data_IF_982998987560
#
_entry.id   IF_982998987560
#
_cell.length_a   1.000
_cell.length_b   1.000
_cell.length_c   1.000
_cell.angle_alpha   90.00
_cell.angle_beta   90.00
_cell.angle_gamma   90.00
#
_symmetry.space_group_name_H-M   'P 1'
#
loop_
_entity.id
_entity.type
_entity.pdbx_description
1 polymer ?
2 non-polymer ?
3 non-polymer ?
4 non-polymer ?
5 water ?
#
# COMPACT_ATOMS: atom_id res chain seq x y z
N UNK A 3 21.31 4.85 22.54
CA UNK A 3 21.14 5.74 23.74
C UNK A 3 20.05 6.83 23.58
N UNK A 4 19.21 6.75 22.54
CA UNK A 4 18.26 7.84 22.19
C UNK A 4 16.90 7.65 22.86
N UNK A 5 16.38 8.76 23.41
CA UNK A 5 15.05 8.85 24.01
C UNK A 5 14.11 9.71 23.17
N UNK A 6 14.49 9.87 21.88
CA UNK A 6 13.83 10.76 20.93
C UNK A 6 12.61 10.13 20.26
N UNK A 7 12.07 10.87 19.30
CA UNK A 7 10.86 10.49 18.56
C UNK A 7 11.07 9.14 17.90
N UNK A 8 9.98 8.39 17.85
CA UNK A 8 9.90 7.09 17.19
C UNK A 8 8.88 7.24 16.06
N UNK A 9 9.34 7.31 14.82
CA UNK A 9 8.44 7.42 13.68
C UNK A 9 7.74 6.08 13.41
N UNK A 10 6.56 6.19 12.81
CA UNK A 10 5.78 5.02 12.40
C UNK A 10 5.91 4.88 10.91
N UNK A 11 6.28 3.70 10.42
CA UNK A 11 6.43 3.46 8.98
C UNK A 11 5.63 2.27 8.53
N UNK A 12 4.81 2.52 7.53
CA UNK A 12 4.15 1.46 6.76
C UNK A 12 5.02 1.24 5.55
N UNK A 13 5.71 0.09 5.50
CA UNK A 13 6.58 -0.28 4.38
C UNK A 13 5.75 -1.24 3.55
N UNK A 14 5.02 -0.70 2.60
CA UNK A 14 4.09 -1.52 1.81
C UNK A 14 4.70 -2.13 0.57
N UNK A 15 3.98 -3.09 0.01
CA UNK A 15 4.42 -3.70 -1.25
C UNK A 15 4.45 -2.66 -2.34
N UNK A 16 3.43 -1.81 -2.37
CA UNK A 16 3.23 -0.86 -3.43
C UNK A 16 3.60 0.55 -3.00
N UNK A 17 3.12 0.99 -1.84
CA UNK A 17 3.36 2.34 -1.38
C UNK A 17 3.77 2.29 0.06
N UNK A 18 4.50 3.32 0.48
CA UNK A 18 4.91 3.48 1.89
C UNK A 18 4.45 4.84 2.46
N UNK A 19 4.35 4.91 3.79
CA UNK A 19 3.81 6.08 4.48
C UNK A 19 4.50 6.24 5.82
N UNK A 20 4.77 7.48 6.22
CA UNK A 20 5.46 7.76 7.48
C UNK A 20 4.65 8.79 8.29
N UNK A 21 4.51 8.49 9.57
CA UNK A 21 3.72 9.31 10.48
C UNK A 21 4.48 9.47 11.80
N UNK A 22 4.16 10.51 12.55
CA UNK A 22 4.79 10.73 13.85
C UNK A 22 3.80 11.39 14.76
N UNK A 23 3.96 11.16 16.06
CA UNK A 23 3.17 11.84 17.07
C UNK A 23 3.71 13.26 17.21
N UNK A 24 2.78 14.22 17.25
CA UNK A 24 3.10 15.62 17.35
C UNK A 24 1.98 16.26 18.17
N UNK A 25 2.31 16.80 19.34
CA UNK A 25 1.30 17.41 20.20
C UNK A 25 0.14 16.50 20.58
N UNK A 26 0.46 15.24 20.86
CA UNK A 26 -0.53 14.25 21.25
C UNK A 26 -1.44 13.70 20.17
N UNK A 27 -1.15 14.00 18.89
CA UNK A 27 -1.92 13.51 17.74
C UNK A 27 -0.97 12.94 16.68
N UNK A 28 -1.40 11.89 15.96
CA UNK A 28 -0.50 11.41 14.89
C UNK A 28 -0.63 12.29 13.66
N UNK A 29 0.48 12.54 12.98
CA UNK A 29 0.54 13.42 11.83
C UNK A 29 1.21 12.61 10.71
N UNK A 30 0.66 12.67 9.51
CA UNK A 30 1.27 11.98 8.35
C UNK A 30 2.15 13.00 7.65
N UNK A 31 3.40 12.63 7.37
CA UNK A 31 4.35 13.57 6.79
C UNK A 31 4.43 13.47 5.27
N UNK A 32 4.41 14.61 4.60
CA UNK A 32 4.52 14.64 3.13
C UNK A 32 5.96 14.49 2.71
N UNK A 33 6.19 13.77 1.61
CA UNK A 33 7.51 13.66 0.97
C UNK A 33 7.85 14.98 0.24
N UNK A 34 9.07 15.11 -0.32
CA UNK A 34 9.45 16.36 -0.98
C UNK A 34 8.67 16.74 -2.25
N UNK A 35 7.92 15.81 -2.86
CA UNK A 35 7.01 16.15 -3.97
C UNK A 35 5.60 16.46 -3.49
N UNK A 36 5.43 16.62 -2.17
CA UNK A 36 4.14 16.99 -1.55
C UNK A 36 3.15 15.86 -1.33
N UNK A 37 3.60 14.60 -1.46
CA UNK A 37 2.70 13.44 -1.43
C UNK A 37 2.77 12.73 -0.08
N UNK A 38 1.60 12.34 0.42
CA UNK A 38 1.48 11.74 1.75
C UNK A 38 1.82 10.23 1.81
N UNK A 39 1.93 9.64 0.64
CA UNK A 39 2.53 8.31 0.50
C UNK A 39 3.58 8.35 -0.61
N UNK A 40 4.48 7.39 -0.56
CA UNK A 40 5.62 7.30 -1.50
C UNK A 40 5.66 5.89 -2.11
N UNK A 41 5.79 5.79 -3.45
CA UNK A 41 5.89 4.46 -4.04
C UNK A 41 7.06 3.64 -3.49
N UNK A 42 6.82 2.36 -3.22
CA UNK A 42 7.89 1.47 -2.72
C UNK A 42 8.72 0.96 -3.88
N UNK A 43 9.45 1.87 -4.53
CA UNK A 43 10.16 1.62 -5.75
C UNK A 43 11.53 2.29 -5.67
N UNK A 44 12.54 1.53 -6.08
CA UNK A 44 13.92 1.99 -6.02
C UNK A 44 14.53 1.75 -7.40
N UNK A 45 15.21 2.76 -7.93
CA UNK A 45 15.93 2.56 -9.22
C UNK A 45 17.38 2.93 -9.08
N UNK A 46 18.18 2.41 -10.01
CA UNK A 46 19.62 2.46 -9.90
C UNK A 46 20.25 2.95 -11.20
N UNK A 47 21.09 3.97 -11.08
CA UNK A 47 21.93 4.48 -12.18
C UNK A 47 23.35 4.58 -11.69
N UNK A 48 24.27 4.95 -12.57
CA UNK A 48 25.65 5.05 -12.12
C UNK A 48 25.80 6.14 -11.04
N UNK A 49 26.25 5.71 -9.86
CA UNK A 49 26.45 6.54 -8.66
C UNK A 49 25.17 7.23 -8.11
N UNK A 50 24.01 6.63 -8.37
CA UNK A 50 22.73 7.27 -8.03
C UNK A 50 21.64 6.26 -7.75
N UNK A 51 20.98 6.41 -6.60
CA UNK A 51 19.81 5.60 -6.23
C UNK A 51 18.63 6.55 -6.11
N UNK A 52 17.54 6.20 -6.77
CA UNK A 52 16.38 7.07 -6.89
C UNK A 52 15.20 6.33 -6.27
N UNK A 53 14.52 6.99 -5.35
CA UNK A 53 13.40 6.35 -4.62
C UNK A 53 12.11 7.08 -4.85
N UNK A 54 11.01 6.32 -4.99
CA UNK A 54 9.70 6.89 -4.88
C UNK A 54 9.05 7.27 -6.19
N UNK A 55 8.45 8.45 -6.20
CA UNK A 55 7.68 8.92 -7.35
C UNK A 55 8.58 9.00 -8.60
N UNK A 56 9.78 9.53 -8.43
CA UNK A 56 10.70 9.69 -9.57
C UNK A 56 11.16 8.35 -10.15
N UNK A 57 11.33 7.34 -9.30
CA UNK A 57 11.78 6.02 -9.74
C UNK A 57 10.71 5.35 -10.59
N UNK A 58 9.47 5.51 -10.15
CA UNK A 58 8.30 5.05 -10.89
C UNK A 58 8.24 5.69 -12.28
N UNK A 59 8.33 7.02 -12.31
CA UNK A 59 8.28 7.73 -13.58
C UNK A 59 9.41 7.26 -14.53
N UNK A 60 10.65 7.10 -14.01
CA UNK A 60 11.80 6.68 -14.82
C UNK A 60 11.82 5.20 -15.24
N UNK A 61 10.77 4.43 -14.91
CA UNK A 61 10.71 3.03 -15.27
C UNK A 61 10.82 2.81 -16.78
N UNK A 62 10.14 3.67 -17.55
CA UNK A 62 10.23 3.69 -19.04
C UNK A 62 11.63 3.56 -19.63
N UNK A 63 12.61 4.23 -19.02
CA UNK A 63 13.98 4.29 -19.55
C UNK A 63 14.97 3.46 -18.73
N UNK A 64 14.63 3.16 -17.47
CA UNK A 64 15.54 2.43 -16.57
C UNK A 64 14.94 1.04 -16.37
N UNK A 65 15.60 0.00 -16.93
CA UNK A 65 15.21 -1.37 -16.62
C UNK A 65 15.73 -1.79 -15.24
N UNK A 66 16.61 -1.01 -14.65
CA UNK A 66 17.14 -1.28 -13.32
C UNK A 66 16.27 -0.57 -12.27
N UNK A 67 14.98 -0.90 -12.32
CA UNK A 67 14.02 -0.41 -11.35
C UNK A 67 13.47 -1.64 -10.63
N UNK A 68 13.43 -1.56 -9.28
CA UNK A 68 13.07 -2.71 -8.47
C UNK A 68 11.70 -2.41 -7.89
N UNK A 69 10.73 -3.25 -8.24
CA UNK A 69 9.34 -3.07 -7.77
C UNK A 69 8.94 -4.26 -6.92
N UNK A 70 8.03 -4.03 -5.98
CA UNK A 70 7.49 -5.08 -5.12
C UNK A 70 8.55 -5.91 -4.37
N UNK A 71 9.58 -5.26 -3.87
CA UNK A 71 10.70 -5.97 -3.22
C UNK A 71 10.21 -6.66 -1.94
N UNK A 72 9.12 -6.15 -1.37
CA UNK A 72 8.59 -6.72 -0.15
C UNK A 72 8.29 -8.22 -0.37
N UNK A 73 7.98 -8.60 -1.61
CA UNK A 73 7.65 -9.99 -1.90
C UNK A 73 8.81 -10.97 -1.67
N UNK A 74 10.02 -10.45 -1.71
CA UNK A 74 11.22 -11.25 -1.50
C UNK A 74 11.78 -11.13 -0.10
N UNK A 75 11.18 -10.32 0.77
CA UNK A 75 11.73 -10.15 2.08
C UNK A 75 11.64 -11.46 2.84
N UNK A 76 12.72 -11.80 3.51
CA UNK A 76 12.82 -13.04 4.27
C UNK A 76 13.35 -14.19 3.43
N UNK A 77 13.65 -13.94 2.15
CA UNK A 77 14.23 -14.96 1.29
C UNK A 77 15.71 -14.64 1.08
N UNK A 78 16.47 -15.62 0.60
CA UNK A 78 17.85 -15.37 0.17
C UNK A 78 17.93 -15.04 -1.34
N UNK A 79 16.78 -14.80 -1.98
CA UNK A 79 16.76 -14.23 -3.33
C UNK A 79 17.50 -12.89 -3.39
N UNK A 80 18.15 -12.64 -4.51
CA UNK A 80 18.78 -11.36 -4.83
C UNK A 80 18.10 -10.76 -6.04
N UNK A 81 18.15 -9.43 -6.15
CA UNK A 81 17.74 -8.76 -7.38
C UNK A 81 19.01 -8.27 -8.05
N UNK A 82 18.95 -8.12 -9.36
CA UNK A 82 20.11 -7.74 -10.14
C UNK A 82 19.84 -6.43 -10.84
N UNK A 83 20.83 -5.56 -10.85
CA UNK A 83 20.82 -4.35 -11.65
C UNK A 83 22.10 -4.38 -12.48
N UNK A 84 21.99 -3.83 -13.66
CA UNK A 84 23.07 -3.85 -14.64
C UNK A 84 23.72 -2.49 -14.61
N UNK A 85 25.01 -2.47 -14.30
CA UNK A 85 25.79 -1.23 -14.34
C UNK A 85 26.08 -0.80 -15.78
N UNK A 86 26.43 0.48 -15.96
CA UNK A 86 26.74 1.06 -17.27
C UNK A 86 27.94 0.40 -17.93
N UNK A 87 28.87 -0.13 -17.13
CA UNK A 87 30.05 -0.85 -17.65
C UNK A 87 29.76 -2.31 -17.99
N UNK A 88 28.49 -2.72 -17.92
CA UNK A 88 28.07 -4.05 -18.29
C UNK A 88 28.10 -5.09 -17.20
N UNK A 89 28.69 -4.76 -16.05
CA UNK A 89 28.73 -5.69 -14.92
C UNK A 89 27.36 -5.68 -14.22
N UNK A 90 27.16 -6.66 -13.35
CA UNK A 90 25.88 -6.86 -12.63
C UNK A 90 26.13 -6.71 -11.14
N UNK A 91 25.20 -6.00 -10.49
CA UNK A 91 25.25 -5.81 -9.04
C UNK A 91 24.07 -6.58 -8.46
N UNK A 92 24.35 -7.40 -7.44
CA UNK A 92 23.32 -8.18 -6.77
C UNK A 92 22.95 -7.45 -5.49
N UNK A 93 21.66 -7.34 -5.22
CA UNK A 93 21.19 -6.61 -4.03
C UNK A 93 20.27 -7.49 -3.25
N UNK A 94 20.33 -7.40 -1.92
CA UNK A 94 19.42 -8.16 -1.10
C UNK A 94 18.11 -7.38 -0.96
N UNK A 95 17.03 -8.09 -0.65
CA UNK A 95 15.77 -7.37 -0.34
C UNK A 95 15.94 -6.37 0.82
N UNK A 96 16.74 -6.72 1.80
CA UNK A 96 17.08 -5.82 2.92
C UNK A 96 17.69 -4.52 2.45
N UNK A 97 18.66 -4.60 1.53
CA UNK A 97 19.36 -3.40 1.04
C UNK A 97 18.42 -2.50 0.25
N UNK A 98 17.57 -3.11 -0.56
CA UNK A 98 16.60 -2.33 -1.37
C UNK A 98 15.55 -1.70 -0.48
N UNK A 99 15.00 -2.50 0.42
CA UNK A 99 14.03 -1.99 1.40
C UNK A 99 14.61 -0.82 2.21
N UNK A 100 15.90 -0.94 2.58
CA UNK A 100 16.58 0.12 3.32
C UNK A 100 16.60 1.47 2.59
N UNK A 101 16.68 1.44 1.25
CA UNK A 101 16.66 2.67 0.47
C UNK A 101 15.34 3.39 0.59
N UNK A 102 14.26 2.61 0.62
CA UNK A 102 12.93 3.16 0.86
C UNK A 102 12.88 3.79 2.25
N UNK A 103 13.31 3.02 3.25
CA UNK A 103 13.30 3.50 4.64
C UNK A 103 14.18 4.74 4.82
N UNK A 104 15.35 4.70 4.20
CA UNK A 104 16.28 5.82 4.27
C UNK A 104 15.68 7.11 3.71
N UNK A 105 14.97 6.99 2.60
CA UNK A 105 14.28 8.12 1.98
C UNK A 105 13.19 8.69 2.87
N UNK A 106 12.37 7.81 3.44
CA UNK A 106 11.33 8.25 4.37
C UNK A 106 11.94 9.01 5.56
N UNK A 107 12.94 8.38 6.15
CA UNK A 107 13.66 8.94 7.28
C UNK A 107 14.21 10.34 6.95
N UNK A 108 14.83 10.47 5.77
CA UNK A 108 15.49 11.72 5.38
C UNK A 108 14.51 12.88 5.26
N UNK A 109 13.39 12.68 4.56
CA UNK A 109 12.38 13.75 4.46
C UNK A 109 11.63 13.99 5.76
N UNK A 110 11.43 12.95 6.57
CA UNK A 110 10.80 13.14 7.87
C UNK A 110 11.65 14.04 8.75
N UNK A 111 12.98 13.85 8.72
CA UNK A 111 13.88 14.68 9.53
C UNK A 111 13.81 16.13 9.16
N UNK A 112 13.82 16.37 7.85
CA UNK A 112 13.69 17.73 7.34
C UNK A 112 12.35 18.36 7.69
N UNK A 113 11.28 17.57 7.69
CA UNK A 113 9.98 18.06 8.15
C UNK A 113 9.93 18.39 9.62
N UNK A 114 10.42 17.48 10.44
CA UNK A 114 10.33 17.59 11.87
C UNK A 114 11.36 18.61 12.38
N UNK A 115 12.45 18.78 11.64
CA UNK A 115 13.52 19.69 12.04
C UNK A 115 14.47 19.05 13.04
N UNK A 116 14.51 17.72 13.04
CA UNK A 116 15.26 16.95 14.03
C UNK A 116 15.80 15.69 13.40
N UNK A 117 16.93 15.21 13.91
CA UNK A 117 17.44 13.90 13.53
C UNK A 117 16.53 12.83 14.14
N UNK A 118 16.31 11.76 13.39
CA UNK A 118 15.47 10.64 13.77
C UNK A 118 16.31 9.36 13.69
N UNK A 119 16.27 8.55 14.74
CA UNK A 119 17.02 7.30 14.77
C UNK A 119 16.24 6.09 15.29
N UNK A 120 14.91 6.21 15.38
CA UNK A 120 14.05 5.20 16.02
C UNK A 120 12.79 5.07 15.19
N UNK A 121 12.37 3.83 14.95
CA UNK A 121 11.12 3.61 14.23
C UNK A 121 10.32 2.42 14.75
N UNK A 122 9.02 2.46 14.48
CA UNK A 122 8.18 1.26 14.47
C UNK A 122 7.89 0.98 13.00
N UNK A 123 8.12 -0.24 12.56
CA UNK A 123 7.84 -0.62 11.14
C UNK A 123 6.77 -1.70 11.18
N UNK A 124 5.77 -1.57 10.32
CA UNK A 124 4.72 -2.54 10.25
C UNK A 124 5.06 -3.62 9.17
N UNK A 125 4.49 -4.80 9.39
CA UNK A 125 4.56 -5.95 8.50
C UNK A 125 3.23 -6.69 8.42
N UNK A 126 3.05 -7.53 7.39
CA UNK A 126 1.81 -8.31 7.31
C UNK A 126 1.72 -9.29 8.48
N UNK A 127 0.52 -9.58 8.93
CA UNK A 127 0.34 -10.49 10.05
C UNK A 127 0.91 -11.88 9.85
N UNK A 128 0.96 -12.33 8.61
CA UNK A 128 1.50 -13.65 8.29
C UNK A 128 3.00 -13.73 8.23
N UNK A 129 3.69 -12.60 8.36
CA UNK A 129 5.17 -12.63 8.29
C UNK A 129 5.72 -13.52 9.41
N UNK A 130 6.69 -14.36 9.05
CA UNK A 130 7.39 -15.23 9.99
C UNK A 130 8.62 -14.49 10.54
N UNK A 131 9.41 -15.16 11.38
CA UNK A 131 10.61 -14.56 11.97
C UNK A 131 11.60 -14.06 10.91
N UNK A 132 11.87 -14.87 9.90
CA UNK A 132 12.80 -14.46 8.82
C UNK A 132 12.36 -13.18 8.13
N UNK A 133 11.06 -13.10 7.85
CA UNK A 133 10.49 -11.94 7.19
C UNK A 133 10.52 -10.71 8.08
N UNK A 134 10.21 -10.91 9.37
CA UNK A 134 10.30 -9.83 10.38
C UNK A 134 11.73 -9.36 10.55
N UNK A 135 12.65 -10.30 10.63
CA UNK A 135 14.06 -9.97 10.86
C UNK A 135 14.67 -9.23 9.66
N UNK A 136 14.27 -9.62 8.46
CA UNK A 136 14.64 -8.90 7.24
C UNK A 136 14.20 -7.44 7.31
N UNK A 137 13.01 -7.21 7.83
CA UNK A 137 12.50 -5.86 7.94
C UNK A 137 13.30 -5.04 8.96
N UNK A 138 13.63 -5.68 10.07
CA UNK A 138 14.45 -5.07 11.13
C UNK A 138 15.81 -4.68 10.58
N UNK A 139 16.39 -5.60 9.83
CA UNK A 139 17.69 -5.37 9.20
C UNK A 139 17.64 -4.20 8.20
N UNK A 140 16.60 -4.14 7.37
CA UNK A 140 16.45 -2.98 6.45
C UNK A 140 16.46 -1.71 7.29
N UNK A 141 15.72 -1.69 8.40
CA UNK A 141 15.75 -0.55 9.27
C UNK A 141 17.13 -0.21 9.79
N UNK A 142 17.84 -1.22 10.26
CA UNK A 142 19.23 -1.04 10.75
C UNK A 142 20.16 -0.44 9.67
N UNK A 143 20.03 -0.91 8.44
CA UNK A 143 20.83 -0.41 7.32
C UNK A 143 20.53 1.06 7.03
N UNK A 144 19.25 1.44 7.14
CA UNK A 144 18.81 2.83 7.02
C UNK A 144 19.12 3.75 8.20
N UNK A 145 19.76 3.24 9.26
CA UNK A 145 20.13 4.04 10.44
C UNK A 145 19.02 4.17 11.47
N UNK A 146 18.05 3.24 11.44
CA UNK A 146 16.95 3.24 12.38
C UNK A 146 17.12 2.09 13.38
N UNK A 147 16.98 2.43 14.66
CA UNK A 147 16.79 1.43 15.69
C UNK A 147 15.32 1.06 15.57
N UNK A 148 15.05 -0.17 15.18
CA UNK A 148 13.67 -0.62 15.00
C UNK A 148 13.20 -1.09 16.35
N UNK A 149 12.41 -0.24 16.99
CA UNK A 149 11.97 -0.44 18.36
C UNK A 149 10.97 -1.57 18.49
N UNK A 150 10.11 -1.73 17.48
CA UNK A 150 9.17 -2.82 17.45
C UNK A 150 8.74 -3.03 16.00
N UNK A 151 8.55 -4.28 15.62
CA UNK A 151 7.79 -4.65 14.42
C UNK A 151 6.40 -5.02 14.86
N UNK A 152 5.37 -4.39 14.29
CA UNK A 152 4.00 -4.71 14.64
C UNK A 152 3.24 -5.07 13.36
N UNK A 153 2.20 -5.86 13.51
CA UNK A 153 1.36 -6.31 12.38
C UNK A 153 0.53 -5.18 11.80
N UNK A 154 0.40 -5.12 10.48
CA UNK A 154 -0.40 -4.09 9.80
C UNK A 154 -1.87 -4.00 10.31
N UNK A 155 -2.55 -5.17 10.50
CA UNK A 155 -3.93 -5.01 10.97
C UNK A 155 -4.01 -4.50 12.40
N UNK A 156 -3.03 -4.86 13.23
CA UNK A 156 -2.94 -4.36 14.57
C UNK A 156 -2.72 -2.83 14.57
N UNK A 157 -1.84 -2.37 13.70
CA UNK A 157 -1.64 -0.93 13.52
C UNK A 157 -2.92 -0.18 13.14
N UNK A 158 -3.67 -0.76 12.22
CA UNK A 158 -4.94 -0.18 11.83
C UNK A 158 -5.89 -0.05 13.03
N UNK A 159 -5.93 -1.10 13.84
CA UNK A 159 -6.84 -1.10 15.01
C UNK A 159 -6.37 -0.08 16.04
N UNK A 160 -5.07 0.06 16.17
CA UNK A 160 -4.51 1.12 17.02
C UNK A 160 -4.93 2.52 16.62
N UNK A 161 -4.95 2.77 15.32
CA UNK A 161 -5.35 4.05 14.79
C UNK A 161 -6.79 4.37 15.17
N UNK A 162 -7.66 3.36 15.16
CA UNK A 162 -9.08 3.54 15.55
C UNK A 162 -9.30 3.42 17.06
N UNK A 163 -8.24 3.28 17.84
CA UNK A 163 -8.34 3.27 19.30
C UNK A 163 -9.03 2.07 19.90
N UNK A 164 -9.07 0.97 19.15
CA UNK A 164 -9.80 -0.24 19.55
C UNK A 164 -9.21 -0.88 20.81
N UNK A 165 -7.93 -0.65 21.07
CA UNK A 165 -7.30 -1.15 22.29
C UNK A 165 -7.91 -0.56 23.56
N UNK A 166 -8.61 0.56 23.41
CA UNK A 166 -9.27 1.27 24.52
C UNK A 166 -10.70 0.83 24.76
N UNK A 167 -11.25 -0.04 23.90
CA UNK A 167 -12.60 -0.54 24.03
C UNK A 167 -12.87 -1.06 25.44
N UNK A 168 -14.09 -0.84 25.91
CA UNK A 168 -14.49 -1.22 27.25
C UNK A 168 -14.74 -2.73 27.38
N UNK A 169 -14.99 -3.42 26.24
CA UNK A 169 -15.15 -4.89 26.22
C UNK A 169 -14.26 -5.50 25.15
N UNK A 170 -14.09 -6.81 25.26
CA UNK A 170 -13.38 -7.63 24.28
C UNK A 170 -14.04 -7.46 22.89
N UNK A 171 -13.21 -7.28 21.86
CA UNK A 171 -13.72 -6.98 20.51
C UNK A 171 -13.10 -8.03 19.60
N UNK A 172 -13.87 -8.50 18.63
CA UNK A 172 -13.31 -9.20 17.48
C UNK A 172 -13.40 -8.24 16.31
N UNK A 173 -12.29 -8.08 15.59
CA UNK A 173 -12.19 -7.09 14.53
C UNK A 173 -11.77 -7.75 13.21
N UNK A 174 -12.49 -7.47 12.14
CA UNK A 174 -12.09 -7.93 10.78
C UNK A 174 -11.41 -6.79 10.09
N UNK A 175 -10.24 -7.05 9.54
CA UNK A 175 -9.51 -6.05 8.76
C UNK A 175 -9.48 -6.56 7.32
N UNK A 176 -10.00 -5.77 6.40
CA UNK A 176 -10.03 -6.09 4.94
C UNK A 176 -9.07 -5.12 4.30
N UNK A 177 -7.96 -5.66 3.79
CA UNK A 177 -6.80 -4.86 3.38
C UNK A 177 -6.54 -5.12 1.90
N UNK A 178 -7.00 -4.21 1.05
CA UNK A 178 -6.81 -4.37 -0.41
C UNK A 178 -5.73 -3.37 -0.81
N UNK A 179 -4.49 -3.86 -0.90
CA UNK A 179 -3.36 -3.01 -1.29
C UNK A 179 -3.23 -2.95 -2.79
N UNK A 180 -2.09 -2.42 -3.25
CA UNK A 180 -1.82 -2.28 -4.68
C UNK A 180 -1.62 -3.58 -5.42
N UNK A 181 -1.02 -4.58 -4.76
CA UNK A 181 -0.77 -5.87 -5.37
C UNK A 181 -1.17 -7.10 -4.60
N UNK A 182 -1.58 -6.90 -3.34
CA UNK A 182 -1.96 -8.02 -2.48
C UNK A 182 -3.22 -7.69 -1.71
N UNK A 183 -3.91 -8.75 -1.33
CA UNK A 183 -5.16 -8.66 -0.58
C UNK A 183 -5.04 -9.51 0.66
N UNK A 184 -5.34 -8.92 1.82
CA UNK A 184 -5.23 -9.63 3.06
C UNK A 184 -6.46 -9.42 3.93
N UNK A 185 -6.90 -10.50 4.59
CA UNK A 185 -7.95 -10.45 5.60
C UNK A 185 -7.39 -10.98 6.92
N UNK A 186 -7.69 -10.29 8.01
CA UNK A 186 -7.24 -10.70 9.33
C UNK A 186 -8.40 -10.60 10.30
N UNK A 187 -8.47 -11.53 11.24
CA UNK A 187 -9.39 -11.47 12.38
C UNK A 187 -8.59 -11.31 13.63
N UNK A 188 -8.80 -10.20 14.34
CA UNK A 188 -8.12 -9.89 15.57
C UNK A 188 -9.06 -10.02 16.75
N UNK A 189 -8.53 -10.49 17.89
CA UNK A 189 -9.21 -10.45 19.17
C UNK A 189 -8.45 -9.44 20.03
N UNK A 190 -9.18 -8.48 20.57
CA UNK A 190 -8.60 -7.41 21.36
C UNK A 190 -9.20 -7.49 22.76
N UNK A 191 -8.36 -7.73 23.77
CA UNK A 191 -8.84 -7.89 25.16
C UNK A 191 -7.83 -7.35 26.12
N UNK A 192 -8.31 -6.62 27.12
CA UNK A 192 -7.46 -6.07 28.18
C UNK A 192 -6.23 -5.42 27.58
N UNK A 193 -6.45 -4.66 26.51
CA UNK A 193 -5.40 -3.90 25.84
C UNK A 193 -4.43 -4.62 24.92
N UNK A 194 -4.61 -5.92 24.69
CA UNK A 194 -3.63 -6.71 23.92
C UNK A 194 -4.32 -7.29 22.69
N UNK A 195 -3.57 -7.47 21.62
CA UNK A 195 -4.14 -7.94 20.34
C UNK A 195 -3.69 -9.36 20.13
N UNK A 196 -4.57 -10.19 19.59
CA UNK A 196 -4.22 -11.54 19.18
C UNK A 196 -4.74 -11.71 17.75
N UNK A 197 -3.90 -12.22 16.88
CA UNK A 197 -4.37 -12.57 15.52
C UNK A 197 -5.04 -13.94 15.56
N UNK A 198 -6.34 -14.01 15.27
CA UNK A 198 -7.07 -15.29 15.31
C UNK A 198 -6.92 -16.08 14.03
N UNK A 199 -6.88 -15.39 12.89
CA UNK A 199 -6.84 -16.06 11.60
C UNK A 199 -6.47 -15.04 10.57
N UNK A 200 -5.80 -15.49 9.51
CA UNK A 200 -5.54 -14.66 8.36
C UNK A 200 -5.81 -15.44 7.06
N UNK A 201 -6.09 -14.71 6.00
CA UNK A 201 -6.28 -15.28 4.66
C UNK A 201 -6.06 -14.18 3.65
N UNK A 202 -5.99 -14.52 2.36
CA UNK A 202 -5.75 -13.51 1.37
C UNK A 202 -5.36 -14.09 0.05
N UNK A 203 -4.88 -13.22 -0.81
CA UNK A 203 -4.49 -13.57 -2.16
C UNK A 203 -3.38 -12.62 -2.45
N UNK A 204 -2.16 -13.15 -2.54
CA UNK A 204 -0.99 -12.32 -2.78
C UNK A 204 -0.84 -11.83 -4.22
N UNK A 205 -1.79 -12.17 -5.10
CA UNK A 205 -1.75 -11.74 -6.51
C UNK A 205 -3.05 -11.09 -6.90
N UNK A 206 -3.58 -10.31 -5.95
CA UNK A 206 -4.83 -9.58 -6.13
C UNK A 206 -4.70 -8.26 -5.38
N UNK A 207 -4.79 -7.16 -6.13
CA UNK A 207 -4.65 -5.85 -5.59
C UNK A 207 -5.19 -4.81 -6.52
N UNK A 208 -5.12 -3.57 -6.08
CA UNK A 208 -5.67 -2.44 -6.82
C UNK A 208 -5.13 -2.32 -8.23
N UNK A 209 -3.87 -2.72 -8.42
CA UNK A 209 -3.23 -2.69 -9.73
C UNK A 209 -4.03 -3.51 -10.76
N UNK A 210 -4.63 -4.62 -10.29
CA UNK A 210 -5.43 -5.51 -11.13
C UNK A 210 -6.71 -4.87 -11.66
N UNK A 211 -7.33 -4.01 -10.84
CA UNK A 211 -8.49 -3.22 -11.25
C UNK A 211 -8.01 -2.22 -12.33
N UNK A 212 -6.88 -1.58 -12.09
CA UNK A 212 -6.30 -0.64 -13.06
C UNK A 212 -6.06 -1.34 -14.37
N UNK A 213 -5.52 -2.55 -14.30
CA UNK A 213 -5.15 -3.28 -15.50
C UNK A 213 -6.37 -3.57 -16.39
N UNK A 214 -7.53 -3.73 -15.78
CA UNK A 214 -8.77 -3.88 -16.59
C UNK A 214 -9.13 -2.66 -17.37
N UNK A 215 -8.85 -1.50 -16.80
CA UNK A 215 -9.07 -0.24 -17.48
C UNK A 215 -8.03 -0.13 -18.60
N UNK A 216 -6.77 -0.52 -18.34
CA UNK A 216 -5.75 -0.55 -19.41
C UNK A 216 -6.20 -1.44 -20.57
N UNK A 217 -6.69 -2.64 -20.24
CA UNK A 217 -7.21 -3.57 -21.26
C UNK A 217 -8.36 -2.97 -22.07
N UNK A 218 -9.26 -2.27 -21.39
CA UNK A 218 -10.42 -1.60 -21.99
C UNK A 218 -10.00 -0.50 -22.99
N UNK A 219 -9.06 0.34 -22.56
CA UNK A 219 -8.47 1.36 -23.43
C UNK A 219 -7.75 0.72 -24.63
N UNK A 220 -7.02 -0.36 -24.37
CA UNK A 220 -6.24 -1.04 -25.40
C UNK A 220 -7.17 -1.67 -26.43
N UNK A 221 -8.29 -2.26 -25.99
CA UNK A 221 -9.30 -2.77 -26.93
C UNK A 221 -9.85 -1.67 -27.83
N UNK A 222 -10.18 -0.53 -27.22
CA UNK A 222 -10.70 0.64 -27.93
C UNK A 222 -9.70 1.14 -28.99
N UNK A 223 -8.44 1.30 -28.57
CA UNK A 223 -7.35 1.68 -29.49
C UNK A 223 -7.27 0.77 -30.74
N UNK A 224 -7.31 -0.54 -30.50
CA UNK A 224 -7.24 -1.53 -31.59
C UNK A 224 -8.41 -1.41 -32.55
N UNK A 225 -9.58 -1.19 -31.96
CA UNK A 225 -10.82 -1.04 -32.71
C UNK A 225 -10.86 0.22 -33.57
N UNK A 226 -10.36 1.33 -33.03
CA UNK A 226 -10.39 2.62 -33.71
C UNK A 226 -9.19 2.90 -34.62
N UNK A 227 -8.10 2.13 -34.50
CA UNK A 227 -6.89 2.36 -35.29
C UNK A 227 -6.36 1.07 -35.91
N UNK A 228 -7.26 0.31 -36.52
CA UNK A 228 -6.93 -0.83 -37.39
C UNK A 228 -5.95 -1.83 -36.75
N UNK A 229 -6.24 -2.20 -35.50
CA UNK A 229 -5.49 -3.23 -34.78
C UNK A 229 -4.26 -2.72 -34.09
N UNK A 230 -4.10 -1.40 -34.05
CA UNK A 230 -2.89 -0.85 -33.47
C UNK A 230 -2.75 -1.27 -32.01
N UNK A 231 -1.54 -1.71 -31.67
CA UNK A 231 -1.22 -2.23 -30.35
C UNK A 231 0.06 -1.58 -29.81
N UNK A 232 -0.05 -0.93 -28.65
CA UNK A 232 1.10 -0.22 -28.08
C UNK A 232 1.73 -0.93 -26.90
N UNK A 233 1.52 -2.24 -26.75
CA UNK A 233 2.00 -2.98 -25.57
C UNK A 233 3.51 -2.90 -25.38
N UNK A 234 4.24 -2.79 -26.48
CA UNK A 234 5.72 -2.66 -26.43
C UNK A 234 6.26 -1.24 -26.25
N UNK A 235 5.38 -0.24 -26.30
CA UNK A 235 5.73 1.18 -26.16
C UNK A 235 5.66 1.57 -24.67
N UNK A 236 6.82 1.63 -24.01
CA UNK A 236 6.85 1.75 -22.57
C UNK A 236 6.24 3.06 -22.09
N UNK A 237 6.52 4.17 -22.79
CA UNK A 237 5.94 5.45 -22.41
C UNK A 237 4.44 5.48 -22.61
N UNK A 238 3.96 4.92 -23.73
CA UNK A 238 2.50 4.79 -23.93
C UNK A 238 1.88 4.01 -22.78
N UNK A 239 2.48 2.88 -22.44
CA UNK A 239 1.98 2.02 -21.36
C UNK A 239 1.98 2.72 -20.01
N UNK A 240 3.01 3.51 -19.75
CA UNK A 240 3.08 4.28 -18.52
C UNK A 240 1.94 5.27 -18.42
N UNK A 241 1.68 5.95 -19.53
CA UNK A 241 0.55 6.89 -19.61
C UNK A 241 -0.82 6.19 -19.45
N UNK A 242 -0.98 5.01 -20.04
CA UNK A 242 -2.20 4.21 -19.85
C UNK A 242 -2.39 3.77 -18.39
N UNK A 243 -1.30 3.35 -17.75
CA UNK A 243 -1.34 2.98 -16.32
C UNK A 243 -1.77 4.20 -15.50
N UNK A 244 -1.14 5.34 -15.74
CA UNK A 244 -1.50 6.60 -15.09
C UNK A 244 -2.95 6.99 -15.35
N UNK A 245 -3.38 6.90 -16.61
CA UNK A 245 -4.77 7.16 -16.96
C UNK A 245 -5.76 6.23 -16.23
N UNK A 246 -5.41 4.94 -16.15
CA UNK A 246 -6.24 3.95 -15.48
C UNK A 246 -6.40 4.24 -14.00
N UNK A 247 -5.29 4.56 -13.34
CA UNK A 247 -5.34 4.94 -11.92
C UNK A 247 -6.26 6.12 -11.70
N UNK A 248 -6.10 7.18 -12.49
CA UNK A 248 -6.96 8.38 -12.39
C UNK A 248 -8.43 8.05 -12.61
N UNK A 249 -8.72 7.24 -13.62
CA UNK A 249 -10.08 6.83 -13.94
C UNK A 249 -10.72 6.09 -12.77
N UNK A 250 -9.98 5.13 -12.20
CA UNK A 250 -10.45 4.34 -11.08
C UNK A 250 -10.83 5.28 -9.90
N UNK A 251 -9.93 6.21 -9.59
CA UNK A 251 -10.14 7.16 -8.48
C UNK A 251 -11.38 8.00 -8.72
N UNK A 252 -11.53 8.54 -9.93
CA UNK A 252 -12.70 9.34 -10.23
C UNK A 252 -14.00 8.52 -10.13
N UNK A 253 -13.97 7.25 -10.55
CA UNK A 253 -15.16 6.41 -10.48
C UNK A 253 -15.59 5.99 -9.05
N UNK A 254 -14.75 6.24 -8.07
CA UNK A 254 -15.13 6.14 -6.64
C UNK A 254 -15.91 7.35 -6.13
N UNK A 255 -15.87 8.47 -6.87
CA UNK A 255 -16.64 9.69 -6.60
C UNK A 255 -17.81 9.96 -7.55
N UNK A 256 -17.66 9.62 -8.83
CA UNK A 256 -18.63 9.90 -9.91
C UNK A 256 -19.07 8.60 -10.61
N UNK A 257 -20.14 8.68 -11.41
CA UNK A 257 -20.68 7.52 -12.15
C UNK A 257 -20.03 7.36 -13.52
N UNK A 258 -19.28 8.36 -13.96
CA UNK A 258 -18.51 8.25 -15.19
C UNK A 258 -17.26 9.09 -15.17
N UNK A 259 -16.33 8.75 -16.07
CA UNK A 259 -15.06 9.47 -16.16
C UNK A 259 -14.63 9.49 -17.63
N UNK A 260 -13.86 10.51 -18.01
CA UNK A 260 -13.28 10.60 -19.37
C UNK A 260 -11.77 10.36 -19.32
N UNK A 261 -11.34 9.33 -20.04
CA UNK A 261 -9.93 8.99 -20.18
C UNK A 261 -9.46 9.80 -21.37
N UNK A 262 -8.43 10.60 -21.15
CA UNK A 262 -7.94 11.55 -22.15
C UNK A 262 -6.44 11.37 -22.38
N UNK A 263 -6.07 10.91 -23.57
CA UNK A 263 -4.69 10.63 -23.91
C UNK A 263 -4.34 11.26 -25.24
N UNK A 264 -4.17 12.59 -25.26
CA UNK A 264 -3.78 13.26 -26.49
C UNK A 264 -2.38 12.81 -26.91
N UNK A 265 -2.19 12.56 -28.20
CA UNK A 265 -0.88 12.33 -28.78
C UNK A 265 -0.16 11.11 -28.19
N UNK A 266 -0.91 10.01 -28.07
CA UNK A 266 -0.44 8.80 -27.41
C UNK A 266 0.64 8.09 -28.21
N UNK A 267 0.53 8.14 -29.54
CA UNK A 267 1.59 7.76 -30.46
C UNK A 267 1.43 8.46 -31.80
N UNK A 268 2.34 8.19 -32.73
CA UNK A 268 2.22 8.69 -34.07
C UNK A 268 2.38 7.50 -35.00
N UNK A 269 1.41 7.29 -35.89
CA UNK A 269 1.51 6.25 -36.91
C UNK A 269 1.72 6.92 -38.24
N UNK A 270 1.85 6.12 -39.29
CA UNK A 270 2.02 6.66 -40.64
C UNK A 270 0.83 7.54 -41.02
N UNK A 271 -0.35 7.16 -40.56
CA UNK A 271 -1.57 7.95 -40.75
C UNK A 271 -1.60 9.27 -39.95
N UNK A 272 -0.95 9.33 -38.79
CA UNK A 272 -0.81 10.57 -38.03
C UNK A 272 -0.92 10.34 -36.53
N UNK A 273 -1.01 11.44 -35.74
CA UNK A 273 -1.09 11.32 -34.30
C UNK A 273 -2.33 10.56 -33.86
N UNK A 274 -2.17 9.79 -32.80
CA UNK A 274 -3.25 9.03 -32.20
C UNK A 274 -3.67 9.70 -30.89
N UNK A 275 -4.91 10.17 -30.86
CA UNK A 275 -5.49 10.81 -29.68
C UNK A 275 -6.62 9.95 -29.18
N UNK A 276 -6.60 9.59 -27.90
CA UNK A 276 -7.64 8.77 -27.31
C UNK A 276 -8.48 9.64 -26.35
N UNK A 277 -9.79 9.63 -26.57
CA UNK A 277 -10.76 10.27 -25.69
C UNK A 277 -11.87 9.25 -25.51
N UNK A 278 -12.08 8.81 -24.27
CA UNK A 278 -12.85 7.60 -24.03
C UNK A 278 -13.60 7.69 -22.70
N UNK A 279 -14.89 7.41 -22.73
CA UNK A 279 -15.74 7.41 -21.54
C UNK A 279 -15.78 6.01 -20.92
N UNK A 280 -15.69 5.98 -19.59
CA UNK A 280 -15.87 4.74 -18.84
C UNK A 280 -16.87 5.03 -17.74
N UNK A 281 -17.93 4.26 -17.68
CA UNK A 281 -18.90 4.39 -16.60
C UNK A 281 -18.48 3.51 -15.42
N UNK A 282 -18.94 3.88 -14.24
CA UNK A 282 -18.79 3.04 -13.06
C UNK A 282 -19.39 1.66 -13.29
N UNK A 283 -20.57 1.59 -13.90
CA UNK A 283 -21.24 0.30 -14.18
C UNK A 283 -20.36 -0.63 -15.02
N UNK A 284 -19.79 -0.09 -16.10
CA UNK A 284 -18.90 -0.85 -16.95
C UNK A 284 -17.60 -1.22 -16.21
N UNK A 285 -17.01 -0.27 -15.53
CA UNK A 285 -15.84 -0.57 -14.66
C UNK A 285 -16.14 -1.70 -13.67
N UNK A 286 -17.28 -1.64 -13.01
CA UNK A 286 -17.68 -2.74 -12.11
C UNK A 286 -17.89 -4.08 -12.82
N UNK A 287 -18.48 -4.07 -14.02
CA UNK A 287 -18.65 -5.28 -14.80
C UNK A 287 -17.31 -5.90 -15.15
N UNK A 288 -16.38 -5.07 -15.62
CA UNK A 288 -15.08 -5.52 -16.06
C UNK A 288 -14.29 -6.15 -14.91
N UNK A 289 -14.46 -5.62 -13.71
CA UNK A 289 -13.65 -6.03 -12.57
C UNK A 289 -14.38 -6.92 -11.56
N UNK A 290 -15.63 -7.31 -11.85
CA UNK A 290 -16.39 -8.14 -10.92
C UNK A 290 -15.64 -9.43 -10.53
N UNK A 291 -14.94 -10.07 -11.46
CA UNK A 291 -14.19 -11.27 -11.05
C UNK A 291 -13.11 -11.01 -9.99
N UNK A 292 -12.45 -9.89 -10.10
CA UNK A 292 -11.46 -9.49 -9.10
C UNK A 292 -12.15 -9.27 -7.75
N UNK A 293 -13.24 -8.52 -7.76
CA UNK A 293 -13.97 -8.22 -6.52
C UNK A 293 -14.46 -9.49 -5.84
N UNK A 294 -15.00 -10.41 -6.63
CA UNK A 294 -15.53 -11.66 -6.08
C UNK A 294 -14.48 -12.57 -5.46
N UNK A 295 -13.26 -12.47 -5.94
CA UNK A 295 -12.15 -13.19 -5.32
C UNK A 295 -11.85 -12.68 -3.89
N UNK A 296 -12.32 -11.49 -3.54
CA UNK A 296 -12.12 -10.99 -2.13
C UNK A 296 -13.12 -11.60 -1.15
N UNK A 297 -14.18 -12.22 -1.67
CA UNK A 297 -15.17 -12.82 -0.84
C UNK A 297 -14.60 -14.05 -0.12
N UNK A 298 -13.92 -14.92 -0.88
CA UNK A 298 -13.51 -16.21 -0.28
C UNK A 298 -12.58 -16.10 0.96
N UNK A 299 -11.56 -15.23 0.92
CA UNK A 299 -10.75 -15.08 2.15
C UNK A 299 -11.53 -14.67 3.41
N UNK A 300 -12.63 -13.93 3.27
CA UNK A 300 -13.44 -13.53 4.45
C UNK A 300 -14.07 -14.76 5.05
N UNK A 301 -14.71 -15.58 4.21
CA UNK A 301 -15.32 -16.81 4.67
C UNK A 301 -14.24 -17.71 5.28
N UNK A 302 -13.05 -17.73 4.69
CA UNK A 302 -11.95 -18.57 5.19
C UNK A 302 -11.52 -18.17 6.59
N UNK A 303 -11.34 -16.87 6.85
CA UNK A 303 -10.90 -16.44 8.20
C UNK A 303 -11.96 -16.70 9.26
N UNK A 304 -13.22 -16.51 8.89
CA UNK A 304 -14.32 -16.78 9.81
C UNK A 304 -14.31 -18.27 10.19
N UNK A 305 -14.21 -19.12 9.17
CA UNK A 305 -14.11 -20.56 9.37
C UNK A 305 -12.93 -20.93 10.26
N UNK A 306 -11.76 -20.38 9.97
CA UNK A 306 -10.55 -20.75 10.66
C UNK A 306 -10.61 -20.34 12.15
N UNK A 307 -11.20 -19.17 12.40
CA UNK A 307 -11.36 -18.65 13.77
C UNK A 307 -12.47 -19.38 14.56
N UNK A 308 -13.27 -20.19 13.89
CA UNK A 308 -14.39 -20.91 14.48
C UNK A 308 -15.36 -19.94 15.13
N UNK A 309 -15.79 -18.94 14.37
CA UNK A 309 -16.79 -17.97 14.84
C UNK A 309 -17.93 -17.90 13.86
N UNK A 310 -19.05 -17.35 14.32
CA UNK A 310 -20.13 -16.92 13.46
C UNK A 310 -19.83 -15.49 12.99
N UNK A 311 -20.31 -15.09 11.80
CA UNK A 311 -20.06 -13.71 11.37
C UNK A 311 -20.63 -12.65 12.34
N UNK A 312 -21.66 -13.03 13.11
CA UNK A 312 -22.27 -12.16 14.12
C UNK A 312 -21.33 -11.86 15.26
N UNK A 313 -20.28 -12.67 15.43
CA UNK A 313 -19.27 -12.44 16.44
C UNK A 313 -18.26 -11.34 16.09
N UNK A 314 -18.22 -10.90 14.83
CA UNK A 314 -17.37 -9.79 14.42
C UNK A 314 -18.02 -8.48 14.89
N UNK A 315 -17.33 -7.76 15.78
CA UNK A 315 -17.80 -6.50 16.30
C UNK A 315 -17.59 -5.32 15.38
N UNK A 316 -16.49 -5.29 14.64
CA UNK A 316 -16.05 -4.06 13.99
C UNK A 316 -15.27 -4.51 12.71
N UNK A 317 -15.38 -3.74 11.63
CA UNK A 317 -14.63 -3.97 10.38
C UNK A 317 -13.82 -2.74 10.02
N UNK A 318 -12.54 -2.94 9.73
CA UNK A 318 -11.64 -1.87 9.24
C UNK A 318 -11.27 -2.08 7.80
N UNK A 319 -11.32 -1.00 7.01
CA UNK A 319 -10.86 -1.03 5.63
C UNK A 319 -9.50 -0.37 5.54
N UNK A 320 -8.58 -1.09 4.93
CA UNK A 320 -7.20 -0.64 4.71
C UNK A 320 -6.89 -0.79 3.23
N UNK A 321 -6.16 0.20 2.72
CA UNK A 321 -5.72 0.24 1.33
C UNK A 321 -6.61 1.18 0.55
N UNK A 322 -5.99 2.02 -0.25
CA UNK A 322 -6.70 3.01 -1.03
C UNK A 322 -7.86 2.49 -1.86
N UNK A 323 -7.72 1.28 -2.42
CA UNK A 323 -8.77 0.74 -3.27
C UNK A 323 -10.06 0.39 -2.52
N UNK A 324 -10.02 0.32 -1.20
CA UNK A 324 -11.25 0.09 -0.43
C UNK A 324 -12.21 1.27 -0.50
N UNK A 325 -11.77 2.41 -1.03
CA UNK A 325 -12.70 3.50 -1.37
C UNK A 325 -13.70 3.19 -2.52
N UNK A 326 -13.43 2.15 -3.29
CA UNK A 326 -14.38 1.74 -4.32
C UNK A 326 -15.77 1.37 -3.73
N UNK A 327 -16.86 2.00 -4.22
CA UNK A 327 -18.17 1.68 -3.61
C UNK A 327 -18.53 0.19 -3.68
N UNK A 328 -18.14 -0.51 -4.75
CA UNK A 328 -18.40 -1.95 -4.83
C UNK A 328 -17.73 -2.78 -3.71
N UNK A 329 -16.58 -2.30 -3.19
CA UNK A 329 -15.91 -2.97 -2.06
C UNK A 329 -16.74 -2.88 -0.80
N UNK A 330 -17.19 -1.68 -0.49
CA UNK A 330 -18.10 -1.46 0.67
C UNK A 330 -19.29 -2.38 0.63
N UNK A 331 -19.95 -2.48 -0.53
CA UNK A 331 -21.09 -3.35 -0.65
C UNK A 331 -20.75 -4.82 -0.46
N UNK A 332 -19.64 -5.27 -1.02
CA UNK A 332 -19.19 -6.65 -0.82
C UNK A 332 -19.00 -6.98 0.65
N UNK A 333 -18.25 -6.12 1.33
CA UNK A 333 -17.90 -6.39 2.74
C UNK A 333 -19.17 -6.42 3.58
N UNK A 334 -20.08 -5.48 3.33
CA UNK A 334 -21.38 -5.44 4.04
C UNK A 334 -22.19 -6.70 3.83
N UNK A 335 -22.19 -7.22 2.60
CA UNK A 335 -22.81 -8.49 2.25
C UNK A 335 -22.28 -9.66 3.07
N UNK A 336 -21.00 -9.61 3.43
CA UNK A 336 -20.36 -10.70 4.15
C UNK A 336 -20.40 -10.58 5.66
N UNK A 337 -20.67 -9.39 6.21
CA UNK A 337 -20.69 -9.17 7.67
C UNK A 337 -21.97 -8.36 7.93
N UNK A 338 -23.13 -9.03 7.82
CA UNK A 338 -24.39 -8.27 7.93
C UNK A 338 -24.50 -7.39 9.16
N UNK A 339 -25.01 -6.18 8.94
CA UNK A 339 -25.28 -5.25 10.03
C UNK A 339 -24.19 -4.26 10.34
N UNK A 340 -22.96 -4.55 9.89
CA UNK A 340 -21.79 -3.78 10.32
C UNK A 340 -21.34 -2.79 9.27
N UNK A 341 -20.83 -1.65 9.73
CA UNK A 341 -20.34 -0.58 8.85
C UNK A 341 -18.85 -0.81 8.57
N UNK A 342 -18.45 -0.91 7.29
CA UNK A 342 -17.02 -0.99 6.97
C UNK A 342 -16.37 0.38 7.24
N UNK A 343 -15.45 0.44 8.20
CA UNK A 343 -14.89 1.73 8.65
C UNK A 343 -13.78 2.20 7.73
N UNK A 344 -13.93 3.38 7.14
CA UNK A 344 -12.82 4.00 6.37
C UNK A 344 -12.71 5.49 6.68
N UNK A 345 -13.12 5.87 7.88
CA UNK A 345 -13.05 7.27 8.28
C UNK A 345 -11.61 7.76 8.55
N UNK A 346 -10.71 6.84 8.83
CA UNK A 346 -9.29 7.14 8.77
C UNK A 346 -8.81 6.70 7.38
N UNK A 347 -8.23 7.65 6.64
CA UNK A 347 -7.75 7.43 5.28
C UNK A 347 -7.11 6.02 5.17
N UNK A 348 -7.68 5.12 4.32
CA UNK A 348 -7.17 3.76 4.32
C UNK A 348 -5.77 3.64 3.76
N UNK A 349 -5.32 4.66 3.02
CA UNK A 349 -3.91 4.73 2.53
C UNK A 349 -2.90 5.01 3.65
N UNK A 350 -3.39 5.58 4.76
CA UNK A 350 -2.57 6.13 5.84
C UNK A 350 -2.75 5.47 7.19
N UNK A 351 -3.85 4.74 7.36
CA UNK A 351 -4.23 4.21 8.68
C UNK A 351 -3.16 3.35 9.35
N UNK A 352 -2.44 2.54 8.56
CA UNK A 352 -1.42 1.69 9.14
C UNK A 352 -0.23 2.51 9.67
N UNK A 353 0.24 3.49 8.90
CA UNK A 353 1.34 4.36 9.38
C UNK A 353 0.91 5.13 10.62
N UNK A 354 -0.35 5.61 10.60
CA UNK A 354 -0.87 6.32 11.77
C UNK A 354 -0.79 5.46 13.02
N UNK A 355 -1.26 4.23 12.91
CA UNK A 355 -1.15 3.24 13.99
C UNK A 355 0.27 3.00 14.46
N UNK A 356 1.19 2.90 13.51
CA UNK A 356 2.60 2.73 13.83
C UNK A 356 3.12 3.91 14.66
N UNK A 357 2.69 5.12 14.26
CA UNK A 357 3.05 6.35 14.98
C UNK A 357 2.51 6.38 16.39
N UNK A 358 1.26 5.99 16.57
CA UNK A 358 0.69 5.82 17.89
C UNK A 358 1.54 4.85 18.75
N UNK A 359 1.86 3.69 18.21
CA UNK A 359 2.74 2.72 18.87
C UNK A 359 4.10 3.35 19.21
N UNK A 360 4.65 4.17 18.32
CA UNK A 360 5.89 4.89 18.63
C UNK A 360 5.74 5.73 19.88
N UNK A 361 4.64 6.48 19.98
CA UNK A 361 4.43 7.32 21.19
C UNK A 361 4.29 6.50 22.46
N UNK A 362 3.60 5.37 22.32
CA UNK A 362 3.49 4.43 23.42
C UNK A 362 4.84 3.91 23.91
N UNK A 363 5.68 3.49 22.98
CA UNK A 363 7.02 2.98 23.30
C UNK A 363 7.87 4.06 23.95
N UNK A 364 7.69 5.29 23.48
CA UNK A 364 8.44 6.43 24.10
C UNK A 364 7.91 6.87 25.45
N UNK A 365 6.75 6.33 25.87
CA UNK A 365 5.99 6.76 27.04
C UNK A 365 5.58 8.22 26.99
N UNK A 366 5.19 8.63 25.80
CA UNK A 366 4.85 10.00 25.52
C UNK A 366 3.39 10.17 25.93
N UNK A 367 3.18 10.89 27.02
CA UNK A 367 1.84 11.14 27.54
C UNK A 367 1.32 12.54 27.26
N UNK A 368 1.98 13.25 26.35
CA UNK A 368 1.54 14.57 25.97
C UNK A 368 0.22 14.44 25.21
N UNK A 369 -0.75 15.25 25.60
CA UNK A 369 -2.09 15.17 25.02
C UNK A 369 -2.37 16.54 24.41
N UNK A 370 -3.27 16.58 23.44
CA UNK A 370 -3.74 17.86 22.89
C UNK A 370 -4.37 18.79 23.95
N UNK A 371 -5.00 18.24 24.99
CA UNK A 371 -5.51 19.01 26.15
C UNK A 371 -4.44 19.82 26.91
N UNK A 372 -3.18 19.34 26.91
CA UNK A 372 -2.09 20.04 27.62
C UNK A 372 -1.59 21.21 26.76
X LIG B 1 9.97 -6.86 17.93
X LIG B 1 9.49 -6.91 19.33
X LIG B 1 10.34 -8.24 17.52
X LIG B 1 8.88 -6.34 17.08
X LIG B 1 11.13 -5.95 17.81
X LIG C 1 3.74 -16.46 -6.15
X LIG C 1 4.42 -17.45 -7.02
X LIG C 1 3.57 -17.06 -4.80
X LIG C 1 4.55 -15.23 -6.06
X LIG C 1 2.42 -16.14 -6.72
X LIG D 1 8.24 -18.77 12.38
X LIG D 1 9.24 -19.20 11.35
X LIG D 1 8.47 -19.51 13.64
X LIG D 1 8.37 -17.33 12.62
X LIG D 1 6.87 -19.06 11.88
X LIG E 1 -1.54 -14.68 1.95
X LIG E 1 -0.12 -15.07 1.77
X LIG E 1 -2.34 -15.87 2.33
X LIG E 1 -1.65 -13.66 3.01
X LIG E 1 -2.06 -14.13 0.68
X LIG F 1 0.44 -1.60 -0.18
X LIG F 1 0.97 -2.94 -0.42
X LIG F 1 -0.15 -1.61 1.19
X LIG F 1 1.43 -0.54 -0.36
X LIG F 1 -0.62 -1.21 -1.14
X LIG G 1 -2.50 15.34 9.29
X LIG G 1 -3.70 15.21 10.13
X LIG G 1 -1.87 14.01 9.16
X LIG G 1 -2.89 15.89 7.97
X LIG G 1 -1.55 16.29 9.91
X LIG H 1 9.39 16.14 22.57
X LIG H 1 10.80 15.74 22.36
X LIG H 1 8.50 14.97 22.46
X LIG H 1 9.03 17.17 21.58
X LIG H 1 9.27 16.70 23.94
X LIG I 1 7.69 -12.80 -6.23
X LIG I 1 8.15 -13.66 -5.18
X LIG I 1 8.79 -11.80 -6.62
X LIG I 1 8.37 -10.67 -7.42
X LIG I 1 7.26 -10.85 -8.32
X LIG I 1 7.25 -9.77 -9.41
X LIG I 1 4.39 -6.50 -8.60
X LIG I 1 4.15 -7.86 -8.94
X LIG I 1 5.27 -8.40 -9.82
X LIG I 1 6.39 -8.70 -8.99
X LIG J 1 4.80 -11.38 1.18
X LIG J 1 6.18 -11.05 1.37
X LIG J 1 4.30 -10.59 -0.01
X LIG J 1 3.10 -11.20 -0.53
X LIG J 1 4.08 -9.15 0.42
X LIG J 1 4.46 -8.22 -0.59
X LIG K 1 -14.28 0.82 20.33
X LIG K 1 -13.75 -0.45 19.90
X LIG K 1 -13.13 1.77 20.62
X LIG K 1 -12.72 2.41 19.39
X LIG K 1 -13.57 2.82 21.64
X LIG K 1 -12.48 3.70 21.93
X LIG L 1 10.42 7.58 -24.56
X LIG L 1 10.29 6.49 -23.70
X LIG L 1 9.12 8.34 -24.55
X LIG L 1 8.22 7.67 -25.45
X LIG L 1 9.33 9.78 -24.97
X LIG L 1 8.38 10.05 -26.01
#
# INVERSE_FOLDING_TARGET
MSADNGLIIGIDLGTTNSCVSVMEGGRPVVLENPEGKRTTPSIVSYKNNEIIVGDAAKRQMVTNPNTIVSIKRLMGTSNKVKVQNADGTTKELSPEQVSAQILSYLKDFAEKKIGKKISRAVITVPAYFNDAERNATKTAGKIAGLNVERIINEPTAAALAYGIDKASREMKVLVYDLGGGTFDVSLLDIAEGTFEVLATAGDNRLGGDDWDNKIIEYISAYIAKEHQGKNLSKDKMAMQRLKEAAERAKIELSAQLETIISLPFLTVTQKGPVNVELKLTRAKFEELTKPLLERTRNPISDVIKEAKIKPEEINEILLVGGSTRMPAVQKLVESMVPGKKPNRSINPDEVVAIGAAIQGGVLRGDLEHHHHHH
SO4 S O1 O2 O3 O4
SO4 S O1 O2 O3 O4
SO4 S O1 O2 O3 O4
SO4 S O1 O2 O3 O4
SO4 S O1 O2 O3 O4
SO4 S O1 O2 O3 O4
SO4 S O1 O2 O3 O4
PGE C1 O1 C2 O2 C3 C4 O4 C6 C5 O3
GOL C1 O1 C2 O2 C3 O3
GOL C1 O1 C2 O2 C3 O3
GOL C1 O1 C2 O2 C3 O3
#
